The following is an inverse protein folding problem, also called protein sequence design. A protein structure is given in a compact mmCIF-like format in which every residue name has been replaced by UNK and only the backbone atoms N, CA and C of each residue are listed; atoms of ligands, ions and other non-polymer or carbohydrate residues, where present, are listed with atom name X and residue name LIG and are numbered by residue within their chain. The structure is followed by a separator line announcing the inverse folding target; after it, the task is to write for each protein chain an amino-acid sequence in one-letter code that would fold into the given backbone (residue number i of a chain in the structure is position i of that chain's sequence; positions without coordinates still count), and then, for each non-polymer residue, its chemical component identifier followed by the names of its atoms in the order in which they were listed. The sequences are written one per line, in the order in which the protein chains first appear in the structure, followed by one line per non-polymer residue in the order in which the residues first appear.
data_IF_376513037353
#
_entry.id   IF_376513037353
#
_cell.length_a   1.000
_cell.length_b   1.000
_cell.length_c   1.000
_cell.angle_alpha   90.00
_cell.angle_beta   90.00
_cell.angle_gamma   90.00
#
_symmetry.space_group_name_H-M   'P 1'
#
loop_
_entity.id
_entity.type
_entity.pdbx_description
1 polymer ?
#
# COMPACT_ATOMS: atom_id res chain seq x y z
N UNK A 1 -9.80 19.20 19.31
CA UNK A 1 -8.78 18.92 18.84
C UNK A 1 -9.18 18.61 17.85
N UNK A 2 -9.09 18.82 16.15
CA UNK A 2 -9.29 18.12 15.07
C UNK A 2 -8.62 17.05 14.79
N UNK A 3 -9.41 16.43 14.12
CA UNK A 3 -9.07 14.59 13.72
C UNK A 3 -8.80 14.78 12.68
N UNK A 4 -7.62 14.56 11.99
CA UNK A 4 -7.00 14.57 10.81
C UNK A 4 -7.47 13.39 9.89
N UNK A 5 -7.77 13.96 8.26
CA UNK A 5 -8.71 13.51 7.66
C UNK A 5 -7.62 12.42 7.68
N UNK A 6 -6.38 12.10 7.45
CA UNK A 6 -5.37 11.31 7.40
C UNK A 6 -6.05 9.90 7.86
N UNK A 7 -6.24 9.92 8.57
CA UNK A 7 -7.01 8.65 9.74
C UNK A 7 -7.99 8.14 9.97
N UNK A 8 -8.64 9.50 9.08
CA UNK A 8 -10.24 8.43 8.84
C UNK A 8 -10.43 7.63 7.83
N UNK A 9 -11.38 6.54 7.64
CA UNK A 9 -12.01 5.58 6.70
C UNK A 9 -12.34 6.27 5.43
N UNK A 10 -11.83 5.87 4.52
CA UNK A 10 -12.24 6.30 2.98
C UNK A 10 -12.69 5.20 2.02
N UNK A 11 -13.27 5.29 0.93
CA UNK A 11 -13.69 4.19 0.12
C UNK A 11 -13.51 5.10 -0.48
N UNK A 12 -12.61 3.62 -2.05
CA UNK A 12 -12.02 4.24 -3.06
C UNK A 12 -12.94 2.90 -4.23
N UNK A 13 -13.81 3.08 -4.87
CA UNK A 13 -13.85 2.74 -5.82
C UNK A 13 -15.48 1.83 -4.87
N UNK A 14 -15.24 0.13 -4.89
CA UNK A 14 -15.56 -1.04 -4.23
C UNK A 14 -14.87 -1.05 -2.89
N UNK A 15 -13.55 -0.69 -2.45
CA UNK A 15 -12.64 -0.76 -1.28
C UNK A 15 -12.73 -0.13 -0.14
N UNK A 16 -13.25 -0.41 0.94
CA UNK A 16 -13.00 0.55 2.21
C UNK A 16 -11.81 0.52 2.57
N UNK A 17 -10.93 1.56 2.74
CA UNK A 17 -9.85 2.08 3.56
C UNK A 17 -9.72 2.00 4.99
N UNK A 18 -8.79 1.97 5.72
CA UNK A 18 -9.02 2.48 7.57
C UNK A 18 -8.56 3.77 7.31
N UNK A 19 -7.17 3.88 6.57
CA UNK A 19 -6.76 5.44 6.63
C UNK A 19 -6.85 5.96 4.85
N UNK A 20 -6.33 7.07 5.09
CA UNK A 20 -5.78 7.42 3.51
C UNK A 20 -4.36 7.24 3.27
N UNK A 21 -3.72 6.63 4.13
CA UNK A 21 -2.49 6.25 3.26
C UNK A 21 -1.90 5.18 2.56
N UNK A 22 -0.44 5.45 1.53
CA UNK A 22 -1.21 4.77 0.63
C UNK A 22 0.70 4.83 0.19
N UNK A 23 0.82 3.13 -0.17
CA UNK A 23 2.58 3.14 -0.88
C UNK A 23 2.29 3.39 -2.35
N UNK A 24 3.11 4.35 -2.57
CA UNK A 24 2.71 5.07 -4.17
C UNK A 24 3.66 3.68 -5.23
N UNK A 25 3.55 3.80 -6.22
CA UNK A 25 4.35 2.20 -7.05
C UNK A 25 5.53 2.91 -7.13
N UNK A 26 6.14 2.10 -6.97
CA UNK A 26 7.49 2.12 -7.16
C UNK A 26 8.04 0.96 -7.83
N UNK A 27 9.40 1.34 -9.08
CA UNK A 27 10.01 -0.07 -9.20
C UNK A 27 10.97 -0.13 -8.25
N UNK A 28 10.72 -1.18 -7.96
CA UNK A 28 11.91 -1.98 -6.47
C UNK A 28 12.62 -2.75 -7.48
N UNK A 29 12.85 -3.19 -8.62
CA UNK A 29 13.74 -4.34 -9.69
C UNK A 29 14.23 -5.13 -8.28
N UNK A 30 13.42 -5.89 -7.77
CA UNK A 30 13.48 -7.11 -7.15
C UNK A 30 12.98 -8.60 -7.54
N UNK A 31 12.36 -8.33 -8.66
CA UNK A 31 11.84 -9.54 -9.44
C UNK A 31 13.11 -10.82 -10.10
N UNK A 32 12.95 -11.41 -10.20
CA UNK A 32 13.57 -12.42 -10.75
C UNK A 32 12.75 -13.42 -11.94
N UNK A 33 13.47 -12.81 -13.35
CA UNK A 33 12.49 -13.09 -14.44
C UNK A 33 11.16 -13.03 -14.37
N UNK A 34 10.60 -11.52 -13.75
CA UNK A 34 9.46 -11.26 -13.85
C UNK A 34 8.82 -11.99 -12.60
N UNK A 35 9.21 -12.77 -11.79
CA UNK A 35 8.57 -13.70 -10.75
C UNK A 35 8.56 -12.77 -9.27
N UNK A 36 7.55 -12.98 -8.78
CA UNK A 36 8.00 -12.88 -7.28
C UNK A 36 9.14 -13.17 -6.57
N UNK A 37 9.60 -12.76 -5.38
CA UNK A 37 10.40 -13.29 -4.59
C UNK A 37 10.22 -13.20 -3.47
N UNK A 38 11.22 -13.82 -2.41
CA UNK A 38 10.96 -13.66 -0.87
C UNK A 38 11.10 -12.28 -0.52
N UNK A 39 11.74 -11.68 -1.10
CA UNK A 39 11.70 -10.08 -1.20
C UNK A 39 10.35 -9.36 -0.81
N UNK A 40 9.53 -9.62 -1.82
CA UNK A 40 8.26 -8.95 -2.08
C UNK A 40 7.86 -9.26 -0.94
N UNK A 41 7.28 -10.40 -0.26
CA UNK A 41 6.89 -10.86 1.12
C UNK A 41 6.85 -9.86 1.99
N UNK A 42 8.66 -9.95 2.05
CA UNK A 42 9.04 -9.13 3.70
C UNK A 42 8.92 -7.83 3.07
N UNK A 43 9.09 -7.23 2.24
CA UNK A 43 8.91 -5.80 1.92
C UNK A 43 7.46 -5.40 2.28
N UNK A 44 6.45 -6.19 1.38
CA UNK A 44 5.28 -5.99 1.55
C UNK A 44 4.36 -6.53 2.18
N UNK A 45 4.75 -7.01 3.40
CA UNK A 45 3.80 -7.58 4.80
C UNK A 45 3.18 -8.98 3.94
#
# INVERSE_FOLDING_TARGET
MSNPRLFTPFRVAGLELRNRIVIAPMCQYSADEGRATDWHVIHLG
#
